data_IF_186894005146
#
_entry.id   IF_186894005146
#
_cell.length_a   1.000
_cell.length_b   1.000
_cell.length_c   1.000
_cell.angle_alpha   90.00
_cell.angle_beta   90.00
_cell.angle_gamma   90.00
#
_symmetry.space_group_name_H-M   'P 1'
#
loop_
_entity.id
_entity.type
_entity.pdbx_description
1 polymer ?
#
# COMPACT_ATOMS: atom_id res chain seq x y z
N UNK A 1 15.39 10.20 -0.13
CA UNK A 1 14.64 9.08 -0.13
C UNK A 1 13.92 8.75 0.91
N UNK A 2 12.64 9.44 1.11
CA UNK A 2 12.03 9.32 2.98
C UNK A 2 10.40 9.39 2.13
N UNK A 3 9.31 9.02 1.81
CA UNK A 3 8.52 8.94 1.54
C UNK A 3 7.35 8.75 2.10
N UNK A 4 7.45 7.31 2.77
CA UNK A 4 6.43 6.21 3.74
C UNK A 4 7.46 5.37 4.44
N UNK A 5 6.95 5.54 6.01
CA UNK A 5 7.54 4.62 7.41
C UNK A 5 6.81 3.42 7.11
N UNK A 6 7.71 2.47 7.52
CA UNK A 6 7.87 1.16 7.32
C UNK A 6 6.49 0.47 8.04
N UNK A 7 6.14 1.64 8.96
CA UNK A 7 4.31 1.07 9.62
C UNK A 7 3.33 1.23 8.35
N UNK A 8 3.55 2.48 7.62
CA UNK A 8 2.95 2.74 6.55
C UNK A 8 2.76 1.35 5.63
N UNK A 9 3.93 1.23 5.30
CA UNK A 9 4.07 0.14 4.10
C UNK A 9 3.34 -1.03 4.66
N UNK A 10 3.65 -1.66 6.01
CA UNK A 10 3.09 -2.71 6.78
C UNK A 10 1.23 -2.01 6.65
N UNK A 11 0.76 -1.24 7.35
CA UNK A 11 -0.57 -1.12 7.15
C UNK A 11 -0.95 -1.43 5.49
N UNK A 12 -0.63 -0.54 4.72
CA UNK A 12 -0.63 -0.47 3.25
C UNK A 12 -1.23 -2.35 2.68
N UNK A 13 0.17 -3.09 2.96
CA UNK A 13 0.10 -4.77 2.54
C UNK A 13 -1.03 -5.33 3.68
N UNK A 14 -1.04 -4.98 4.89
CA UNK A 14 -2.11 -5.86 5.55
C UNK A 14 -3.54 -5.84 5.01
N UNK A 15 -4.05 -4.21 4.81
CA UNK A 15 -5.53 -3.80 4.30
C UNK A 15 -5.34 -4.61 2.69
N UNK A 16 -3.97 -4.71 1.72
CA UNK A 16 -3.87 -5.60 0.85
C UNK A 16 -4.52 -7.18 0.92
N UNK A 17 -3.98 -7.89 2.19
CA UNK A 17 -4.00 -9.19 2.34
C UNK A 17 -5.39 -9.25 2.98
N UNK A 18 -6.01 -8.39 3.61
CA UNK A 18 -7.68 -8.46 4.08
C UNK A 18 -8.29 -8.65 3.15
N UNK A 19 -8.44 -8.27 1.81
CA UNK A 19 -9.22 -8.52 1.22
C UNK A 19 -10.38 -7.92 0.77
N UNK A 20 -10.63 -6.36 1.64
CA UNK A 20 -11.67 -5.75 2.20
C UNK A 20 -11.69 -4.42 1.28
N UNK A 21 -10.45 -4.17 0.52
CA UNK A 21 -10.18 -3.22 -0.83
C UNK A 21 -9.45 -3.40 -1.67
N UNK A 22 -9.54 -3.57 -2.74
CA UNK A 22 -8.75 -3.61 -4.39
C UNK A 22 -7.50 -2.49 -3.69
N UNK A 23 -5.72 -2.56 -4.24
CA UNK A 23 -4.80 -2.48 -4.23
C UNK A 23 -5.21 -0.79 -4.79
N UNK A 24 -5.72 -0.66 -6.08
CA UNK A 24 -5.72 1.03 -6.15
C UNK A 24 -6.38 1.52 -5.40
N UNK A 25 -7.46 1.36 -4.58
CA UNK A 25 -8.75 2.25 -3.51
C UNK A 25 -7.31 2.23 -2.09
N UNK A 26 -6.50 1.50 -1.85
CA UNK A 26 -5.79 1.84 -1.02
C UNK A 26 -4.45 2.62 -1.64
N UNK A 27 -3.68 1.93 -2.49
CA UNK A 27 -3.03 3.73 -3.16
C UNK A 27 -3.48 4.18 -3.11
N UNK A 28 -4.44 5.10 -3.66
CA UNK A 28 -4.95 5.88 -3.66
C UNK A 28 -5.52 6.63 -2.38
N UNK A 29 -5.63 5.72 -1.59
CA UNK A 29 -5.93 6.20 0.04
C UNK A 29 -5.12 6.76 0.52
N UNK A 30 -3.71 5.95 0.26
CA UNK A 30 -2.35 6.39 0.91
C UNK A 30 -1.48 7.80 -0.05
N UNK A 31 -1.99 8.14 -0.98
CA UNK A 31 -1.30 8.63 -1.89
C UNK A 31 -0.18 8.29 -2.69
N UNK A 32 -0.43 6.35 -2.68
CA UNK A 32 1.15 6.11 -3.72
C UNK A 32 0.35 5.80 -4.85
N UNK A 33 0.91 5.41 -5.98
CA UNK A 33 0.85 4.68 -7.03
C UNK A 33 0.73 3.20 -6.91
N UNK A 34 -0.15 2.52 -8.12
CA UNK A 34 0.00 1.19 -7.27
C UNK A 34 0.70 0.10 -7.77
N UNK A 35 1.53 0.80 -8.75
CA UNK A 35 2.69 0.03 -8.76
C UNK A 35 3.76 -0.25 -7.77
N UNK A 36 3.41 1.10 -6.75
CA UNK A 36 4.46 1.01 -5.72
C UNK A 36 4.08 0.09 -4.72
N UNK A 37 2.64 0.13 -4.55
CA UNK A 37 1.91 -1.12 -3.66
C UNK A 37 2.08 -2.19 -3.54
N UNK A 38 2.13 -2.81 -5.06
CA UNK A 38 2.46 -3.56 -5.55
C UNK A 38 3.88 -4.31 -5.29
N UNK A 39 4.83 -3.36 -5.39
CA UNK A 39 6.23 -3.31 -5.16
C UNK A 39 6.59 -4.09 -3.60
N UNK A 40 5.48 -3.31 -2.87
CA UNK A 40 6.07 -3.75 -1.56
C UNK A 40 5.15 -5.47 -1.07
N UNK A 41 4.67 -5.79 -2.05
CA UNK A 41 4.11 -6.64 -2.24
C UNK A 41 4.98 -8.24 -2.21
N UNK A 42 5.44 -7.69 -3.62
CA UNK A 42 6.69 -8.67 -4.09
C UNK A 42 7.78 -8.79 -3.04
#
# INVERSE_FOLDING_TARGET
MAKFSSKEKIQAVKRYLDGTESGKIIAKSIGVNPSVLHEWIR
#
